data_IF_184868529151
#
_entry.id   IF_184868529151
#
_cell.length_a   1.000
_cell.length_b   1.000
_cell.length_c   1.000
_cell.angle_alpha   90.00
_cell.angle_beta   90.00
_cell.angle_gamma   90.00
#
_symmetry.space_group_name_H-M   'P 1'
#
loop_
_entity.id
_entity.type
_entity.pdbx_description
1 polymer ?
#
# COMPACT_ATOMS: atom_id res chain seq x y z
N UNK A 1 16.35 -15.74 -9.22
CA UNK A 1 17.53 -15.04 -8.49
C UNK A 1 17.74 -15.65 -7.20
N UNK A 2 18.69 -16.67 -6.65
CA UNK A 2 18.67 -17.20 -5.47
C UNK A 2 18.64 -16.12 -3.92
N UNK A 3 18.15 -16.11 -3.25
CA UNK A 3 18.37 -15.59 -2.33
C UNK A 3 19.67 -15.23 -1.32
N UNK A 4 20.47 -16.97 -1.92
CA UNK A 4 21.85 -17.52 -1.25
C UNK A 4 22.86 -16.71 -1.98
N UNK A 5 22.64 -16.02 -3.81
CA UNK A 5 23.42 -15.46 -3.99
C UNK A 5 23.39 -13.87 -3.67
N UNK A 6 22.11 -13.59 -3.29
CA UNK A 6 22.25 -11.59 -2.59
C UNK A 6 22.61 -11.94 -1.55
N UNK A 7 22.52 -12.57 -0.66
CA UNK A 7 22.73 -12.34 0.91
C UNK A 7 24.22 -12.92 0.35
N UNK A 8 25.25 -13.63 -0.86
CA UNK A 8 26.55 -13.57 -1.14
C UNK A 8 26.93 -11.96 -1.02
N UNK A 9 26.30 -11.76 -2.21
CA UNK A 9 26.79 -10.29 -2.85
C UNK A 9 27.14 -9.38 -1.40
N UNK A 10 25.97 -9.48 -0.51
CA UNK A 10 25.96 -8.23 0.07
C UNK A 10 26.81 -8.49 1.65
N UNK A 11 27.15 -10.01 1.43
CA UNK A 11 28.18 -10.10 2.52
C UNK A 11 29.74 -10.05 2.04
N UNK A 12 29.83 -10.02 0.36
CA UNK A 12 30.90 -9.78 -0.27
C UNK A 12 31.07 -8.10 -0.44
N UNK A 13 29.91 -7.06 -0.32
CA UNK A 13 30.05 -6.17 -0.61
C UNK A 13 30.31 -5.08 0.95
N UNK A 14 29.49 -5.85 2.24
CA UNK A 14 29.50 -5.37 3.44
C UNK A 14 31.24 -5.29 3.36
N UNK A 15 31.42 -3.78 4.50
CA UNK A 15 32.82 -3.34 4.49
C UNK A 15 33.22 -4.16 5.59
N UNK A 16 34.71 -5.21 5.64
CA UNK A 16 34.96 -6.00 6.24
C UNK A 16 36.20 -5.15 6.92
N UNK A 17 36.34 -4.66 8.01
CA UNK A 17 37.24 -3.19 8.22
C UNK A 17 38.75 -3.86 7.85
N UNK A 18 39.15 -5.04 7.75
CA UNK A 18 40.49 -5.11 7.82
C UNK A 18 41.03 -5.84 7.04
N UNK A 19 40.67 -5.97 5.55
CA UNK A 19 41.58 -6.60 4.33
C UNK A 19 42.10 -5.67 2.98
N UNK A 20 41.99 -4.37 3.54
CA UNK A 20 42.64 -3.18 2.44
C UNK A 20 42.62 -2.04 2.48
N UNK A 21 44.00 -1.51 3.08
CA UNK A 21 44.37 -0.39 3.74
C UNK A 21 45.06 0.51 2.52
N UNK A 22 45.20 -0.35 1.26
CA UNK A 22 46.17 0.42 0.34
C UNK A 22 45.44 1.14 -0.54
N UNK A 23 44.39 1.57 -0.78
CA UNK A 23 43.21 1.88 -1.52
C UNK A 23 41.94 3.01 -0.92
N UNK A 24 42.51 4.10 -0.30
CA UNK A 24 41.36 4.79 0.26
C UNK A 24 40.25 5.34 -0.77
N UNK A 25 40.47 5.52 -2.08
CA UNK A 25 39.62 5.92 -2.72
C UNK A 25 38.54 4.53 -3.36
N UNK A 26 39.17 3.39 -3.11
CA UNK A 26 38.15 2.45 -3.71
C UNK A 26 36.95 2.73 -1.76
N UNK A 27 37.79 2.73 -0.63
CA UNK A 27 36.68 2.41 0.83
C UNK A 27 35.40 3.35 0.79
N UNK A 28 35.64 4.59 0.19
CA UNK A 28 34.30 5.37 0.18
C UNK A 28 33.62 4.51 -0.93
N UNK A 29 33.64 4.70 -1.74
CA UNK A 29 32.83 3.80 -2.73
C UNK A 29 32.08 2.68 -2.16
N UNK A 30 32.94 1.60 -1.59
CA UNK A 30 33.13 0.61 -1.31
C UNK A 30 31.93 0.83 0.25
N UNK A 31 32.25 1.72 0.79
CA UNK A 31 31.53 1.75 1.70
C UNK A 31 30.16 2.55 1.53
N UNK A 32 29.57 3.60 0.48
CA UNK A 32 28.44 3.75 -0.32
C UNK A 32 27.64 2.38 -0.72
N UNK A 33 27.88 1.60 -1.42
CA UNK A 33 27.76 0.48 -1.88
C UNK A 33 27.19 -0.64 -0.86
N UNK A 34 27.99 -0.44 0.13
CA UNK A 34 27.86 -1.61 1.53
C UNK A 34 26.65 -1.32 1.88
N UNK A 35 26.49 0.32 2.36
CA UNK A 35 25.10 1.25 2.96
C UNK A 35 24.22 0.41 2.05
N UNK A 36 24.09 0.92 0.81
CA UNK A 36 23.30 0.67 -0.14
C UNK A 36 22.76 -0.87 -0.28
N UNK A 37 23.32 -1.81 -0.21
CA UNK A 37 23.67 -3.34 -0.56
C UNK A 37 23.03 -3.84 0.98
N UNK A 38 23.27 -3.36 2.14
CA UNK A 38 22.23 -3.73 3.13
C UNK A 38 21.18 -3.04 3.64
N UNK A 39 20.81 -1.55 2.87
CA UNK A 39 19.00 -1.26 3.26
C UNK A 39 18.44 -2.26 1.95
N UNK A 40 19.16 -2.39 0.53
CA UNK A 40 18.04 -3.08 -0.32
C UNK A 40 18.18 -4.26 0.30
N UNK A 41 18.91 -5.06 0.87
CA UNK A 41 19.37 -6.55 1.64
C UNK A 41 17.93 -6.82 2.64
N UNK A 42 17.72 -5.87 3.40
CA UNK A 42 16.51 -5.96 3.97
C UNK A 42 15.34 -5.81 3.95
N UNK A 43 15.00 -4.52 2.90
CA UNK A 43 13.93 -4.75 1.77
C UNK A 43 13.54 -6.27 0.78
N UNK A 44 14.68 -6.65 0.54
CA UNK A 44 14.49 -7.82 -0.35
C UNK A 44 14.25 -9.01 0.87
N UNK A 45 14.92 -8.87 2.13
CA UNK A 45 14.62 -9.79 2.99
C UNK A 45 12.50 -9.04 3.66
N UNK A 46 12.05 -8.57 3.73
CA UNK A 46 10.96 -8.31 3.96
C UNK A 46 10.29 -8.89 2.92
N UNK A 47 11.04 -8.73 1.48
CA UNK A 47 9.77 -8.93 0.39
C UNK A 47 9.79 -10.88 0.71
N UNK A 48 11.02 -11.14 1.60
CA UNK A 48 10.47 -13.08 1.42
C UNK A 48 10.11 -13.53 2.41
N UNK A 49 9.97 -12.35 3.60
CA UNK A 49 9.03 -12.76 4.84
C UNK A 49 7.50 -12.60 3.78
N UNK A 50 7.46 -12.07 3.08
CA UNK A 50 5.92 -11.93 2.49
C UNK A 50 5.47 -13.20 1.61
N UNK A 51 6.88 -13.80 1.30
CA UNK A 51 6.07 -15.21 0.50
C UNK A 51 6.01 -16.42 1.61
N UNK A 52 5.89 -16.13 2.85
CA UNK A 52 5.09 -17.15 4.05
C UNK A 52 3.75 -16.27 4.50
N UNK A 53 2.79 -17.43 3.94
CA UNK A 53 1.16 -17.32 3.95
C UNK A 53 0.80 -16.96 5.29
N UNK A 54 1.78 -17.16 6.40
CA UNK A 54 1.71 -16.89 7.96
C UNK A 54 1.96 -15.66 8.28
N UNK A 55 3.21 -14.91 7.44
CA UNK A 55 3.91 -13.34 7.65
C UNK A 55 2.67 -12.78 6.58
N UNK A 56 2.62 -12.85 5.67
CA UNK A 56 1.86 -12.49 4.54
C UNK A 56 0.32 -11.46 4.70
N UNK A 57 -0.25 -12.36 6.27
CA UNK A 57 -1.77 -11.75 6.85
C UNK A 57 -0.94 -10.38 7.55
N UNK A 58 0.29 -10.15 8.35
CA UNK A 58 0.39 -9.78 8.89
C UNK A 58 1.30 -8.30 8.25
N UNK A 59 1.80 -8.53 6.75
CA UNK A 59 2.43 -7.57 6.25
C UNK A 59 1.05 -6.94 4.91
N UNK A 60 0.96 -6.15 5.55
CA UNK A 60 -0.02 -5.55 3.79
C UNK A 60 0.40 -5.54 3.05
N UNK A 61 1.60 -4.74 3.25
CA UNK A 61 2.86 -4.05 1.48
C UNK A 61 2.79 -5.06 1.10
N UNK A 62 2.59 -5.43 -0.04
CA UNK A 62 2.87 -6.20 -1.04
C UNK A 62 3.23 -5.04 -2.16
N UNK A 63 4.14 -5.70 -3.50
CA UNK A 63 4.97 -4.82 -4.40
C UNK A 63 3.73 -4.58 -4.88
N UNK A 64 2.42 -4.70 -5.27
CA UNK A 64 1.46 -4.44 -6.26
C UNK A 64 0.75 -2.99 -5.37
N UNK A 65 1.14 -3.02 -3.99
CA UNK A 65 0.60 -1.93 -3.47
C UNK A 65 1.86 -0.74 -3.06
N UNK A 66 2.93 -1.00 -3.15
CA UNK A 66 4.01 -0.49 -3.40
C UNK A 66 3.82 0.48 -4.59
N UNK A 67 3.46 -0.38 -6.07
CA UNK A 67 3.20 0.09 -7.34
C UNK A 67 2.12 1.70 -7.42
N UNK A 68 1.14 0.98 -7.06
CA UNK A 68 -0.17 2.10 -6.45
C UNK A 68 0.57 3.01 -5.72
N UNK A 69 1.12 3.00 -4.98
CA UNK A 69 1.32 3.91 -3.78
C UNK A 69 2.40 4.89 -4.28
N UNK A 70 3.54 4.32 -5.35
CA UNK A 70 4.70 5.54 -5.96
C UNK A 70 3.99 5.94 -6.94
N UNK A 71 2.41 5.53 -7.69
CA UNK A 71 1.86 6.48 -8.45
C UNK A 71 1.29 8.02 -7.82
N UNK A 72 0.84 7.34 -6.61
CA UNK A 72 0.20 8.49 -5.70
C UNK A 72 1.54 9.90 -5.73
N UNK A 73 2.84 8.95 -4.89
CA UNK A 73 3.90 9.78 -5.00
C UNK A 73 4.22 10.54 -5.58
N UNK A 74 4.32 10.33 -7.11
CA UNK A 74 4.66 11.30 -7.94
C UNK A 74 3.75 12.50 -8.44
N UNK A 75 2.35 12.43 -8.02
CA UNK A 75 1.40 13.66 -8.19
C UNK A 75 1.50 14.11 -7.00
N UNK A 76 2.25 14.00 -5.50
CA UNK A 76 2.75 14.57 -4.51
C UNK A 76 4.00 15.24 -4.63
N UNK A 77 5.01 14.62 -5.53
CA UNK A 77 6.33 14.84 -5.74
C UNK A 77 6.27 16.09 -6.68
N UNK A 78 5.41 16.30 -7.75
CA UNK A 78 5.02 17.62 -8.39
C UNK A 78 4.14 18.66 -7.86
N UNK A 79 3.59 18.56 -6.98
CA UNK A 79 2.74 19.42 -5.88
C UNK A 79 4.19 20.02 -4.96
N UNK A 80 5.05 19.07 -4.34
CA UNK A 80 6.13 19.39 -3.57
C UNK A 80 7.27 20.48 -4.57
N UNK A 81 7.41 19.91 -5.49
CA UNK A 81 8.62 20.56 -6.34
C UNK A 81 8.03 21.72 -6.36
N UNK A 82 6.40 22.35 -6.96
CA UNK A 82 6.22 23.80 -7.08
C UNK A 82 6.26 24.32 -5.83
N UNK A 83 5.47 23.94 -4.73
CA UNK A 83 5.81 24.78 -3.74
C UNK A 83 7.12 25.32 -2.92
N UNK A 84 7.97 23.82 -3.05
CA UNK A 84 9.73 24.07 -3.01
C UNK A 84 10.21 25.43 -3.80
N UNK A 85 10.11 24.81 -4.94
CA UNK A 85 10.61 26.35 -5.85
C UNK A 85 9.86 27.66 -5.29
N UNK A 86 8.74 27.88 -4.92
CA UNK A 86 7.78 29.31 -4.34
C UNK A 86 8.03 29.66 -3.59
N UNK A 87 8.90 28.86 -2.19
CA UNK A 87 9.53 28.77 -0.70
C UNK A 87 10.97 29.58 -1.43
N UNK A 88 11.65 28.70 -2.21
CA UNK A 88 12.95 29.11 -2.30
C UNK A 88 13.10 30.35 -2.78
N UNK A 89 12.39 30.83 -3.92
CA UNK A 89 12.25 32.26 -4.04
C UNK A 89 11.48 33.11 -2.86
N UNK A 90 10.90 32.96 -2.44
CA UNK A 90 9.99 33.50 -0.97
C UNK A 90 11.25 33.94 -0.12
N UNK A 91 11.72 32.89 0.28
CA UNK A 91 12.65 32.75 1.75
C UNK A 91 13.80 32.82 0.87
N UNK A 92 14.81 32.77 -0.29
CA UNK A 92 15.87 33.01 -0.19
C UNK A 92 16.77 33.59 0.45
N UNK A 93 16.53 34.34 1.62
CA UNK A 93 17.59 35.02 2.39
C UNK A 93 17.85 33.96 3.82
N UNK A 94 16.89 33.12 3.61
CA UNK A 94 17.28 32.08 5.11
C UNK A 94 18.06 30.84 4.65
N UNK A 95 19.14 30.58 5.82
CA UNK A 95 19.90 29.69 5.40
C UNK A 95 19.34 27.83 4.67
N UNK A 96 17.92 27.59 5.23
CA UNK A 96 17.39 26.58 4.69
C UNK A 96 17.06 26.38 3.44
N UNK A 97 16.67 27.97 2.81
CA UNK A 97 16.74 28.34 1.47
C UNK A 97 17.31 28.26 0.62
N UNK A 98 18.46 28.88 0.77
CA UNK A 98 19.55 28.73 0.10
C UNK A 98 19.89 28.31 -1.12
N UNK A 99 19.77 26.87 -1.35
CA UNK A 99 19.88 26.35 -2.05
C UNK A 99 18.96 25.65 -1.93
N UNK A 100 18.42 25.57 -3.56
CA UNK A 100 17.22 24.64 -4.39
C UNK A 100 16.93 23.17 -3.70
N UNK A 101 18.15 22.47 -3.62
CA UNK A 101 17.93 21.14 -3.11
C UNK A 101 17.92 21.16 -1.52
N UNK A 102 18.04 21.97 -0.83
CA UNK A 102 17.68 22.33 0.84
C UNK A 102 16.50 22.85 0.87
N UNK A 103 15.68 23.58 0.26
CA UNK A 103 14.76 23.68 0.14
C UNK A 103 13.76 22.59 0.09
N UNK A 104 13.75 22.16 -1.42
CA UNK A 104 13.03 20.73 -1.73
C UNK A 104 13.06 19.63 -0.08
N UNK A 105 14.26 19.93 1.05
CA UNK A 105 14.24 19.05 1.58
C UNK A 105 13.26 19.47 2.95
N UNK A 106 13.28 20.85 3.05
CA UNK A 106 13.03 21.41 4.25
C UNK A 106 11.02 21.25 3.58
N UNK A 107 11.02 21.35 2.54
CA UNK A 107 9.69 21.33 2.16
C UNK A 107 8.98 19.89 2.45
N UNK A 108 10.04 18.84 1.99
CA UNK A 108 9.39 17.15 2.64
C UNK A 108 9.31 17.19 4.16
N UNK A 109 10.17 17.55 5.02
CA UNK A 109 9.73 17.64 6.24
C UNK A 109 8.80 18.83 6.85
N UNK A 110 8.16 19.58 6.18
CA UNK A 110 7.35 20.34 6.59
C UNK A 110 5.96 19.25 6.22
N UNK A 111 6.01 18.27 5.14
CA UNK A 111 5.37 17.34 4.53
C UNK A 111 4.75 16.49 6.10
N UNK A 112 5.77 15.99 6.50
CA UNK A 112 6.12 15.09 7.39
C UNK A 112 5.25 16.02 8.84
N UNK A 113 5.12 16.90 8.89
CA UNK A 113 4.65 17.91 9.94
C UNK A 113 5.22 18.77 10.82
N UNK A 114 6.72 18.69 10.68
CA UNK A 114 7.43 19.28 11.67
C UNK A 114 7.46 21.11 10.57
N UNK A 115 6.25 21.68 11.51
CA UNK A 115 6.35 22.99 10.92
C UNK A 115 6.96 24.03 12.32
N UNK A 116 8.21 23.81 12.10
CA UNK A 116 9.04 24.57 12.71
C UNK A 116 8.92 26.62 12.40
N UNK A 117 7.84 26.88 12.80
CA UNK A 117 6.52 27.91 11.91
C UNK A 117 7.60 29.18 12.67
N UNK A 118 7.94 29.15 14.28
CA UNK A 118 8.15 29.94 15.05
C UNK A 118 9.49 30.33 15.04
N UNK A 119 10.51 29.58 14.24
CA UNK A 119 12.30 29.73 14.03
C UNK A 119 12.39 30.25 12.71
N UNK A 120 11.32 30.16 11.72
CA UNK A 120 11.48 31.24 10.03
C UNK A 120 10.82 31.80 9.76
N UNK A 121 9.48 32.10 10.79
CA UNK A 121 8.76 33.32 10.15
C UNK A 121 8.56 34.33 11.64
N UNK A 122 8.85 34.19 12.64
CA UNK A 122 8.74 34.90 13.88
C UNK A 122 9.85 36.19 13.68
N UNK A 123 11.56 34.85 14.06
CA UNK A 123 12.47 35.55 14.82
C UNK A 123 13.26 36.13 13.41
N UNK A 124 13.31 35.85 12.35
CA UNK A 124 14.11 36.46 11.33
C UNK A 124 13.31 37.42 10.06
N UNK A 125 12.15 37.67 10.56
CA UNK A 125 11.63 38.60 9.63
C UNK A 125 11.15 39.85 10.61
N UNK A 126 12.43 40.44 11.27
CA UNK A 126 12.42 41.59 12.58
C UNK A 126 12.68 42.76 11.39
N UNK A 127 13.45 42.75 10.37
CA UNK A 127 14.03 43.64 9.71
C UNK A 127 13.50 43.72 8.07
N UNK A 128 13.12 42.88 7.75
CA UNK A 128 12.61 43.25 5.84
C UNK A 128 10.87 43.24 5.86
N UNK A 129 10.63 43.86 4.61
CA UNK A 129 9.59 44.54 3.94
C UNK A 129 8.49 43.38 4.47
N UNK A 130 7.35 44.15 5.65
CA UNK A 130 5.80 43.60 5.58
C UNK A 130 5.54 43.04 4.55
N UNK A 131 5.45 43.80 3.01
CA UNK A 131 4.62 43.07 2.35
C UNK A 131 5.12 41.44 2.07
N UNK A 132 6.76 41.19 2.20
CA UNK A 132 6.80 40.01 1.56
C UNK A 132 6.87 38.85 2.91
N UNK A 133 6.19 39.55 3.90
CA UNK A 133 6.42 38.71 5.23
C UNK A 133 4.48 38.41 5.41
N UNK A 134 3.64 39.08 4.74
CA UNK A 134 2.34 38.84 5.01
C UNK A 134 2.19 37.78 3.45
N UNK A 135 3.00 37.83 2.51
CA UNK A 135 2.85 36.74 1.14
C UNK A 135 3.37 35.74 1.39
N UNK A 136 4.16 35.73 2.59
CA UNK A 136 4.79 34.28 2.80
C UNK A 136 3.67 33.31 3.55
N UNK A 137 3.24 34.43 4.30
CA UNK A 137 2.29 33.50 5.72
C UNK A 137 1.32 32.75 5.16
N UNK A 138 0.93 34.16 4.07
CA UNK A 138 -0.78 33.50 3.24
C UNK A 138 -0.14 32.22 2.50
N UNK A 139 1.01 32.47 1.35
CA UNK A 139 1.28 30.68 0.58
C UNK A 139 1.31 30.02 1.77
N UNK A 140 2.56 30.26 2.69
CA UNK A 140 1.96 29.32 3.87
C UNK A 140 0.95 27.95 4.38
N UNK A 141 -0.31 29.28 4.48
CA UNK A 141 -1.64 28.88 4.76
C UNK A 141 -1.85 27.98 3.79
N UNK A 142 -2.14 28.33 2.78
CA UNK A 142 -2.13 27.43 1.46
C UNK A 142 -2.03 26.19 1.27
N UNK A 143 -0.18 26.35 1.46
CA UNK A 143 0.85 24.89 1.47
C UNK A 143 0.16 23.81 2.41
N UNK A 144 0.02 24.64 3.58
CA UNK A 144 -0.63 23.69 4.70
C UNK A 144 -1.84 23.04 4.39
N UNK A 145 -3.58 24.02 3.93
CA UNK A 145 -4.70 23.93 3.72
C UNK A 145 -4.65 22.72 2.46
N UNK A 146 -4.00 22.59 1.40
CA UNK A 146 -3.34 21.92 0.33
C UNK A 146 -2.58 20.56 0.76
N UNK A 147 -2.51 20.72 1.76
CA UNK A 147 -1.56 19.53 2.25
C UNK A 147 -2.15 18.47 2.77
N UNK A 148 -3.27 18.98 3.94
CA UNK A 148 -3.66 18.36 4.52
C UNK A 148 -4.82 18.25 3.67
N UNK A 149 -5.51 19.22 2.92
CA UNK A 149 -6.49 18.30 2.06
C UNK A 149 -5.94 17.15 1.21
N UNK A 150 -4.86 17.15 0.87
CA UNK A 150 -4.30 15.79 -0.08
C UNK A 150 -3.91 14.68 0.76
N UNK A 151 -3.17 14.71 2.08
CA UNK A 151 -3.14 13.70 2.99
C UNK A 151 -4.36 13.14 3.45
N UNK A 152 -5.55 14.03 3.69
CA UNK A 152 -7.02 13.34 4.18
C UNK A 152 -7.60 12.72 3.01
N UNK A 153 -7.23 13.58 1.80
CA UNK A 153 -8.27 12.62 0.40
C UNK A 153 -7.06 11.15 0.37
N UNK A 154 -6.06 11.17 0.55
CA UNK A 154 -5.06 9.80 0.17
C UNK A 154 -5.52 9.10 1.67
N UNK A 155 -5.92 9.64 2.78
CA UNK A 155 -5.95 8.50 3.69
C UNK A 155 -7.58 7.62 3.70
N UNK A 156 -8.66 8.91 2.71
CA UNK A 156 -9.56 7.82 2.56
C UNK A 156 -9.84 7.04 1.12
N UNK A 157 -8.81 7.40 0.10
CA UNK A 157 -8.56 6.72 -0.75
C UNK A 157 -7.76 5.57 -0.63
N UNK A 158 -7.18 5.72 0.44
CA UNK A 158 -6.17 4.41 0.76
C UNK A 158 -6.95 2.84 0.03
N UNK A 159 -6.18 2.09 -0.44
CA UNK A 159 -6.49 0.91 -0.86
C UNK A 159 -5.89 0.07 0.10
N UNK A 160 -5.51 0.15 1.11
CA UNK A 160 -5.16 -0.50 2.61
C UNK A 160 -6.63 -0.62 2.91
N UNK A 161 -7.55 -0.48 3.06
CA UNK A 161 -9.00 -0.70 3.68
C UNK A 161 -9.51 -1.43 3.22
N UNK A 162 -9.33 -1.80 2.11
CA UNK A 162 -10.20 -2.60 0.64
C UNK A 162 -9.07 -3.67 0.72
N UNK A 163 -7.98 -3.82 1.21
CA UNK A 163 -7.01 -4.96 1.22
C UNK A 163 -7.24 -6.22 2.52
N UNK A 164 -7.45 -4.74 3.75
CA UNK A 164 -8.12 -5.89 4.79
C UNK A 164 -8.98 -6.46 4.46
N UNK A 165 -10.06 -5.87 4.07
CA UNK A 165 -11.37 -6.85 3.91
C UNK A 165 -11.25 -7.88 3.08
N UNK A 166 -10.49 -7.82 2.49
CA UNK A 166 -9.82 -9.47 1.11
C UNK A 166 -9.09 -10.50 2.05
N UNK A 167 -8.41 -9.96 2.73
CA UNK A 167 -7.28 -11.09 4.08
C UNK A 167 -8.51 -11.61 4.79
N UNK A 168 -9.37 -10.66 5.46
CA UNK A 168 -10.24 -11.52 6.70
C UNK A 168 -11.08 -12.51 6.29
N UNK A 169 -10.98 -12.75 4.86
CA UNK A 169 -12.10 -13.64 4.22
C UNK A 169 -11.49 -15.40 4.10
N UNK A 170 -11.79 -15.99 5.07
CA UNK A 170 -11.00 -17.51 4.83
C UNK A 170 -10.91 -18.33 3.87
N UNK A 171 -11.52 -18.46 3.36
CA UNK A 171 -11.25 -18.69 1.70
C UNK A 171 -10.02 -18.15 1.25
N UNK A 172 -9.65 -17.04 1.19
CA UNK A 172 -8.01 -16.53 0.59
C UNK A 172 -7.22 -17.21 1.64
N UNK A 173 -7.31 -16.85 2.88
CA UNK A 173 -6.05 -17.72 3.46
C UNK A 173 -5.89 -18.82 3.03
N UNK A 174 -6.98 -19.71 3.00
CA UNK A 174 -6.61 -21.23 3.14
C UNK A 174 -6.31 -21.55 1.88
N UNK A 175 -6.42 -21.04 0.61
CA UNK A 175 -5.91 -21.29 -0.62
C UNK A 175 -4.53 -20.54 -0.76
N UNK A 176 -4.17 -19.22 -0.47
CA UNK A 176 -2.88 -19.34 -0.84
C UNK A 176 -2.17 -20.47 0.27
N UNK A 177 -2.44 -20.46 1.40
CA UNK A 177 -1.56 -21.71 2.19
C UNK A 177 -1.41 -23.05 0.71
N UNK A 178 -2.55 -23.15 0.50
CA UNK A 178 -3.14 -24.41 -0.30
C UNK A 178 -1.50 -24.13 -1.64
N UNK A 179 -1.52 -23.16 -2.46
CA UNK A 179 -0.38 -22.65 -3.31
C UNK A 179 1.05 -22.97 -2.80
N UNK A 180 0.74 -22.10 -1.99
CA UNK A 180 2.24 -21.98 -0.99
C UNK A 180 2.87 -23.62 -0.95
N UNK A 181 2.09 -24.46 -0.23
CA UNK A 181 2.32 -25.80 -0.02
C UNK A 181 2.83 -26.42 -1.53
N UNK A 182 1.76 -26.25 -2.49
CA UNK A 182 2.05 -26.67 -3.62
C UNK A 182 3.27 -26.22 -4.34
N UNK A 183 3.55 -25.21 -4.29
CA UNK A 183 5.03 -24.55 -4.84
C UNK A 183 6.37 -25.02 -4.28
N UNK A 184 5.68 -25.56 -2.78
CA UNK A 184 7.16 -26.30 -1.78
C UNK A 184 7.16 -27.47 -2.01
N UNK A 185 6.40 -28.17 -2.60
CA UNK A 185 6.20 -29.75 -3.40
C UNK A 185 7.25 -29.38 -4.28
N UNK A 186 6.99 -28.86 -5.46
CA UNK A 186 7.83 -28.25 -6.87
C UNK A 186 9.24 -28.78 -6.66
N UNK A 187 9.20 -27.56 -5.49
CA UNK A 187 10.93 -27.27 -5.34
C UNK A 187 11.32 -28.31 -4.12
N UNK A 188 10.64 -29.33 -3.17
CA UNK A 188 11.21 -30.18 -2.55
C UNK A 188 10.95 -31.60 -2.88
N UNK A 189 11.47 -32.27 -3.48
CA UNK A 189 10.74 -33.37 -4.01
C UNK A 189 10.75 -34.33 -2.63
N UNK A 190 11.47 -33.92 -1.43
CA UNK A 190 11.29 -34.99 0.13
C UNK A 190 9.98 -34.64 0.71
N UNK A 191 9.58 -33.68 0.61
CA UNK A 191 7.90 -33.19 1.02
C UNK A 191 6.68 -33.77 0.19
N UNK A 192 7.42 -33.88 -1.17
CA UNK A 192 6.07 -35.73 -1.28
C UNK A 192 6.35 -36.66 -1.41
N UNK A 193 7.11 -37.31 -0.56
CA UNK A 193 7.19 -38.31 0.04
C UNK A 193 6.35 -38.55 1.51
N UNK A 194 6.53 -37.34 1.86
CA UNK A 194 6.20 -37.43 3.51
C UNK A 194 4.24 -37.37 3.33
N UNK A 195 4.02 -36.65 1.79
CA UNK A 195 2.74 -36.65 2.22
C UNK A 195 2.23 -38.11 1.53
N UNK A 196 3.03 -38.64 0.42
CA UNK A 196 2.12 -40.40 -0.03
C UNK A 196 2.41 -41.01 1.25
N UNK A 197 3.61 -41.25 2.46
CA UNK A 197 3.11 -41.57 3.45
C UNK A 197 1.96 -41.34 4.11
N UNK A 198 1.30 -40.19 4.05
CA UNK A 198 -0.16 -40.16 4.63
C UNK A 198 -1.24 -40.38 4.38
N UNK A 199 -1.38 -40.42 2.83
CA UNK A 199 -2.16 -40.83 1.82
C UNK A 199 -2.13 -42.56 2.23
N UNK A 200 -1.40 -43.52 2.30
CA UNK A 200 -1.08 -44.73 1.97
C UNK A 200 -1.30 -45.13 3.69
N UNK A 201 -1.25 -44.45 4.56
CA UNK A 201 -1.83 -44.44 5.78
C UNK A 201 -3.04 -44.42 6.41
N UNK A 202 -3.99 -43.99 4.99
CA UNK A 202 -5.36 -43.62 5.56
C UNK A 202 -6.13 -44.80 4.95
N UNK A 203 -5.35 -46.14 4.37
CA UNK A 203 -6.27 -46.85 4.04
C UNK A 203 -6.35 -47.91 4.98
N UNK A 204 -6.06 -48.19 5.85
CA UNK A 204 -5.76 -49.44 6.65
C UNK A 204 -6.31 -48.54 8.12
N UNK A 205 -7.65 -48.32 8.08
CA UNK A 205 -7.88 -47.69 9.18
C UNK A 205 -8.65 -48.55 10.09
N UNK A 206 -8.06 -49.96 10.37
CA UNK A 206 -8.43 -50.92 11.52
C UNK A 206 -7.14 -51.50 11.83
N UNK A 207 -6.57 -51.09 12.74
CA UNK A 207 -5.92 -51.30 14.29
C UNK A 207 -4.90 -49.90 14.45
N UNK A 208 -4.51 -50.17 16.08
CA UNK A 208 -3.55 -49.49 17.27
C UNK A 208 -2.46 -49.11 16.93
N UNK A 209 -1.99 -47.81 15.86
CA UNK A 209 -1.33 -47.12 15.59
C UNK A 209 -0.97 -46.02 16.48
N UNK A 210 -0.43 -46.05 17.96
CA UNK A 210 0.20 -45.18 18.87
C UNK A 210 1.53 -44.32 17.62
N UNK A 211 1.12 -43.17 17.21
CA UNK A 211 2.64 -42.44 17.16
C UNK A 211 3.28 -41.70 17.74
N UNK A 212 4.79 -42.12 17.74
CA UNK A 212 5.72 -41.55 18.67
C UNK A 212 5.63 -40.22 19.23
N UNK A 213 6.23 -39.94 20.12
CA UNK A 213 6.51 -38.82 20.68
C UNK A 213 6.45 -37.77 19.81
N UNK A 214 7.94 -37.48 19.02
CA UNK A 214 8.14 -36.84 18.01
C UNK A 214 7.02 -36.34 16.78
N UNK A 215 6.48 -37.48 16.63
CA UNK A 215 4.99 -36.80 15.47
C UNK A 215 4.12 -36.06 16.52
N UNK A 216 4.08 -36.51 18.00
CA UNK A 216 2.71 -35.92 18.73
C UNK A 216 3.44 -34.36 19.16
N UNK A 217 4.85 -33.76 19.33
CA UNK A 217 5.69 -32.84 19.30
C UNK A 217 5.31 -31.98 18.07
N UNK A 218 5.78 -32.34 16.44
CA UNK A 218 5.81 -32.04 15.36
C UNK A 218 4.04 -31.93 15.29
N UNK A 219 3.26 -32.40 15.70
CA UNK A 219 1.93 -32.67 15.52
C UNK A 219 1.14 -31.43 16.06
N UNK A 220 1.54 -31.41 17.25
CA UNK A 220 1.31 -30.19 18.33
C UNK A 220 1.60 -28.73 17.83
N UNK A 221 3.33 -28.70 17.34
CA UNK A 221 3.77 -27.16 17.44
C UNK A 221 3.23 -26.66 15.70
N UNK A 222 2.86 -28.03 14.60
CA UNK A 222 2.33 -27.16 13.44
C UNK A 222 0.73 -27.47 13.76
N UNK A 223 -0.02 -27.92 14.67
CA UNK A 223 -1.32 -28.01 15.08
C UNK A 223 -2.61 -26.93 14.52
N UNK A 224 -1.69 -25.55 14.37
CA UNK A 224 -2.02 -24.04 14.31
C UNK A 224 -1.94 -24.32 12.65
N UNK A 225 -1.29 -24.73 11.56
CA UNK A 225 -1.50 -25.08 10.12
C UNK A 225 -2.80 -25.96 9.87
N UNK A 226 -3.08 -26.72 10.58
CA UNK A 226 -3.90 -27.97 9.89
C UNK A 226 -5.14 -27.75 10.08
N UNK A 227 -5.97 -26.97 8.79
CA UNK A 227 -7.09 -26.93 8.61
C UNK A 227 -8.28 -27.69 8.57
N UNK A 228 -9.34 -27.17 9.12
CA UNK A 228 -10.29 -28.49 9.09
C UNK A 228 -11.24 -27.75 8.30
N UNK A 229 -11.49 -28.74 7.38
CA UNK A 229 -12.44 -28.27 6.17
C UNK A 229 -13.79 -28.24 5.73
N UNK A 230 -14.42 -28.99 7.16
CA UNK A 230 -15.85 -29.44 7.45
C UNK A 230 -16.72 -28.43 7.41
N UNK A 231 -16.52 -27.23 8.81
CA UNK A 231 -17.05 -26.31 8.50
C UNK A 231 -17.19 -25.01 8.23
N UNK A 232 -16.64 -24.84 7.44
CA UNK A 232 -15.99 -23.44 6.60
C UNK A 232 -17.01 -23.88 4.93
N UNK A 233 -16.99 -24.85 4.73
CA UNK A 233 -18.24 -24.18 3.55
C UNK A 233 -19.82 -23.88 3.15
N UNK A 234 -20.05 -24.17 4.69
CA UNK A 234 -21.48 -24.39 4.30
C UNK A 234 -21.63 -22.46 4.84
N UNK A 235 -20.70 -22.25 5.54
CA UNK A 235 -20.63 -20.18 5.94
C UNK A 235 -20.27 -19.76 4.68
N UNK A 236 -19.52 -19.62 3.96
CA UNK A 236 -19.35 -19.29 2.67
C UNK A 236 -20.56 -19.30 1.57
N UNK A 237 -20.69 -20.83 1.53
CA UNK A 237 -21.91 -20.68 0.68
C UNK A 237 -23.33 -19.46 1.12
N UNK A 238 -23.70 -19.44 2.65
CA UNK A 238 -24.39 -18.22 2.91
C UNK A 238 -24.16 -17.05 2.43
N UNK A 239 -22.75 -16.55 3.21
CA UNK A 239 -22.34 -15.14 2.58
C UNK A 239 -23.07 -15.20 0.84
N UNK A 240 -22.34 -16.20 0.43
CA UNK A 240 -22.39 -15.68 -1.29
C UNK A 240 -24.14 -15.67 -1.81
N UNK A 241 -24.55 -15.94 -0.94
CA UNK A 241 -26.19 -16.02 -1.07
C UNK A 241 -26.48 -14.57 -0.99
N UNK A 242 -25.91 -14.05 0.72
CA UNK A 242 -26.70 -13.04 0.64
C UNK A 242 -26.04 -11.62 -0.43
N UNK A 243 -24.68 -12.05 -0.97
CA UNK A 243 -24.51 -10.95 -1.98
C UNK A 243 -25.32 -11.05 -3.00
N UNK A 244 -24.92 -12.02 -3.65
CA UNK A 244 -26.32 -12.68 -5.38
C UNK A 244 -27.97 -11.76 -4.36
N UNK A 245 -28.90 -11.49 -3.37
CA UNK A 245 -29.51 -10.75 -3.57
C UNK A 245 -29.43 -9.36 -3.36
N UNK A 246 -28.26 -9.46 -2.16
CA UNK A 246 -28.32 -7.30 -2.62
C UNK A 246 -27.80 -7.21 -3.99
N UNK A 247 -26.98 -7.71 -4.60
CA UNK A 247 -26.98 -7.32 -6.12
C UNK A 247 -28.00 -7.37 -6.89
N UNK A 248 -28.70 -8.29 -6.71
CA UNK A 248 -30.31 -8.31 -7.73
C UNK A 248 -31.20 -7.43 -7.21
N UNK A 249 -31.32 -7.22 -5.60
CA UNK A 249 -31.91 -5.49 -5.51
C UNK A 249 -31.24 -4.23 -5.93
N UNK A 250 -29.92 -4.15 -5.72
CA UNK A 250 -29.56 -2.93 -6.55
C UNK A 250 -30.00 -2.65 -7.92
N UNK A 251 -29.87 -3.97 -9.28
CA UNK A 251 -30.25 -4.02 -9.80
C UNK A 251 -31.73 -3.29 -10.45
N UNK A 252 -32.73 -3.79 -9.25
CA UNK A 252 -33.99 -3.24 -9.41
C UNK A 252 -33.98 -2.13 -9.45
N UNK A 253 -33.22 -1.26 -7.95
CA UNK A 253 -33.25 -0.13 -7.85
C UNK A 253 -32.50 0.70 -9.48
N UNK A 254 -31.73 0.10 -10.04
CA UNK A 254 -31.55 1.37 -11.20
C UNK A 254 -32.44 0.94 -11.99
N UNK A 255 -33.15 -0.32 -12.25
CA UNK A 255 -34.05 -0.34 -13.32
C UNK A 255 -35.55 1.21 -12.92
N UNK A 256 -35.91 1.32 -11.72
CA UNK A 256 -36.59 2.04 -11.52
C UNK A 256 -36.18 3.63 -11.50
N UNK A 257 -35.13 3.79 -11.44
CA UNK A 257 -34.38 5.42 -11.82
C UNK A 257 -33.86 5.41 -12.77
N UNK A 258 -34.09 4.30 -13.78
CA UNK A 258 -33.75 4.48 -15.45
C UNK A 258 -35.25 4.69 -16.17
N UNK A 259 -36.31 4.30 -15.89
CA UNK A 259 -37.87 4.48 -15.34
C UNK A 259 -38.15 6.06 -15.16
N UNK A 260 -37.73 6.45 -13.87
CA UNK A 260 -38.01 7.86 -13.58
C UNK A 260 -37.23 8.93 -14.26
N UNK A 261 -35.72 8.62 -14.76
CA UNK A 261 -35.14 9.11 -15.79
C UNK A 261 -36.20 9.70 -17.02
N UNK A 262 -36.98 8.44 -17.83
CA UNK A 262 -37.43 8.46 -18.69
C UNK A 262 -38.47 9.15 -18.84
N UNK A 263 -39.30 9.18 -17.79
CA UNK A 263 -40.56 10.15 -17.26
C UNK A 263 -40.33 11.47 -17.06
N UNK A 264 -38.96 12.10 -16.31
CA UNK A 264 -38.90 13.35 -16.29
C UNK A 264 -38.01 13.87 -18.18
N UNK A 265 -38.06 13.09 -18.51
CA UNK A 265 -37.56 13.95 -19.85
C UNK A 265 -38.52 13.74 -21.10
N UNK A 266 -39.91 13.23 -20.96
CA UNK A 266 -41.29 13.43 -21.21
C UNK A 266 -41.71 14.76 -21.06
N UNK A 267 -41.66 14.61 -19.83
CA UNK A 267 -42.10 16.23 -18.80
C UNK A 267 -41.47 17.57 -19.23
N UNK A 268 -40.43 17.52 -19.87
CA UNK A 268 -39.23 18.16 -20.15
C UNK A 268 -39.45 18.68 -21.85
N UNK A 269 -40.47 17.63 -21.98
CA UNK A 269 -40.34 17.42 -23.85
C UNK A 269 -41.57 18.30 -23.69
N UNK A 270 -42.74 18.36 -22.78
CA UNK A 270 -43.70 18.41 -22.59
C UNK A 270 -43.96 20.13 -22.12
N UNK A 271 -43.11 20.46 -21.22
CA UNK A 271 -42.72 21.78 -21.06
C UNK A 271 -41.98 22.83 -21.79
N UNK A 272 -41.43 22.34 -22.82
CA UNK A 272 -40.65 22.99 -23.66
C UNK A 272 -41.30 23.31 -24.73
N UNK A 273 -42.60 22.44 -25.13
CA UNK A 273 -43.37 22.52 -26.61
C UNK A 273 -44.54 23.74 -26.01
N UNK A 274 -44.49 23.49 -24.73
CA UNK A 274 -46.00 24.57 -23.54
C UNK A 274 -45.21 25.95 -23.60
N UNK A 275 -43.73 26.28 -23.63
CA UNK A 275 -42.95 27.79 -23.21
C UNK A 275 -43.20 28.27 -24.82
N UNK A 276 -42.78 27.11 -26.12
CA UNK A 276 -42.45 27.67 -27.11
C UNK A 276 -43.74 28.31 -27.80
N UNK A 277 -45.24 27.11 -27.32
CA UNK A 277 -46.32 27.61 -27.32
C UNK A 277 -46.46 29.51 -26.98
N UNK A 278 -46.78 29.62 -25.59
CA UNK A 278 -46.39 30.90 -24.90
C UNK A 278 -46.01 31.76 -25.55
N UNK A 279 -44.51 31.81 -26.28
CA UNK A 279 -43.87 32.64 -26.59
C UNK A 279 -44.17 33.29 -28.12
N UNK A 280 -45.03 32.19 -28.33
CA UNK A 280 -45.86 32.47 -30.31
C UNK A 280 -47.35 32.97 -29.47
N UNK A 281 -47.85 33.14 -28.64
CA UNK A 281 -49.03 33.46 -28.01
C UNK A 281 -48.59 35.53 -27.97
N UNK A 282 -47.41 35.18 -27.19
CA UNK A 282 -46.48 36.78 -26.38
C UNK A 282 -46.24 37.26 -27.72
N UNK A 283 -45.65 36.96 -29.01
CA UNK A 283 -45.40 37.62 -29.99
C UNK A 283 -46.11 38.15 -30.92
N UNK A 284 -47.20 37.98 -30.59
CA UNK A 284 -48.88 38.34 -31.72
C UNK A 284 -48.95 39.35 -30.66
#
# INVERSE_FOLDING_TARGET
MNLVHIVLTAILLSPIPNICNDHAILQKYQFICGILTLLLGWDLFMTTLNRFPSLHAFNPINTAFLISFTRILVYLGILLFAFAFIFHLLLQNHLPFTSFAQSIMKTVVWMLGDLSYDDLFIDTMKEDNITIKVLSNVVFCIFVATLGGFITNLAMSSPLESLDGIKNVPAYRNASLIIWFLRLEVKFACIRKFRCIKMLGRKDADDKYRPGVRYRLIKNMFSWITIDIKDKSTTVSEEMKKEIEYMNSMDEIKLMLQEQKEANLKLMEEVTIMKDKIRMISNA
#
